data_IF_114858787460
#
_entry.id   IF_114858787460
#
_cell.length_a   1.000
_cell.length_b   1.000
_cell.length_c   1.000
_cell.angle_alpha   90.00
_cell.angle_beta   90.00
_cell.angle_gamma   90.00
#
_symmetry.space_group_name_H-M   'P 1'
#
loop_
_entity.id
_entity.type
_entity.pdbx_description
1 polymer ?
#
# COMPACT_ATOMS: atom_id res chain seq x y z
N UNK A 1 15.15 -9.11 8.77
CA UNK A 1 14.03 -8.12 8.42
C UNK A 1 14.62 -6.99 7.51
N UNK A 2 14.89 -6.16 7.56
CA UNK A 2 15.91 -4.95 7.01
C UNK A 2 15.85 -5.85 5.33
N UNK A 3 16.15 -7.16 4.88
CA UNK A 3 16.52 -7.73 3.45
C UNK A 3 15.35 -7.70 2.65
N UNK A 4 14.32 -8.66 4.22
CA UNK A 4 12.80 -8.75 3.66
C UNK A 4 11.91 -7.28 3.13
N UNK A 5 12.10 -6.32 4.01
CA UNK A 5 11.53 -4.70 3.55
C UNK A 5 12.43 -4.15 2.25
N UNK A 6 13.67 -4.57 2.45
CA UNK A 6 14.18 -4.09 0.40
C UNK A 6 13.90 -5.33 -0.58
N UNK A 7 13.74 -6.35 -0.55
CA UNK A 7 13.52 -7.12 -1.66
C UNK A 7 12.17 -6.96 -1.44
N UNK A 8 10.60 -6.19 -1.07
CA UNK A 8 9.69 -6.72 -0.93
C UNK A 8 8.92 -5.38 -0.77
N UNK A 9 9.33 -4.34 -0.42
CA UNK A 9 9.00 -3.05 -0.10
C UNK A 9 9.57 -1.57 -1.13
N UNK A 10 10.28 -1.85 -2.12
CA UNK A 10 11.14 -1.37 -2.90
C UNK A 10 11.98 -1.59 -3.75
N UNK A 11 11.35 -1.30 -5.26
CA UNK A 11 10.40 -0.78 -6.03
C UNK A 11 9.96 -2.39 -6.40
N UNK A 12 8.95 -2.42 -5.97
CA UNK A 12 7.91 -3.21 -6.88
C UNK A 12 7.98 -3.79 -8.33
N UNK A 13 8.33 -4.15 -8.98
CA UNK A 13 8.20 -4.90 -10.42
C UNK A 13 6.69 -4.95 -11.01
N UNK A 14 5.91 -3.77 -10.79
CA UNK A 14 4.23 -3.99 -10.79
C UNK A 14 4.43 -3.84 -12.23
N UNK A 15 5.37 -3.27 -12.97
CA UNK A 15 5.64 -3.28 -14.25
C UNK A 15 7.00 -2.56 -14.94
N UNK A 16 7.41 -2.59 -16.01
CA UNK A 16 8.40 -2.00 -16.46
C UNK A 16 8.42 -0.26 -15.96
N UNK A 17 7.61 0.35 -15.74
CA UNK A 17 7.73 2.02 -15.23
C UNK A 17 7.68 2.13 -13.97
N UNK A 18 8.83 2.75 -13.57
CA UNK A 18 9.03 3.41 -11.96
C UNK A 18 7.56 4.04 -11.77
N UNK A 19 6.95 4.52 -12.22
CA UNK A 19 5.59 5.71 -11.81
C UNK A 19 4.96 4.66 -10.92
N UNK A 20 4.46 3.65 -11.97
CA UNK A 20 4.19 2.57 -11.40
C UNK A 20 4.01 2.02 -10.35
N UNK A 21 5.39 1.23 -10.16
CA UNK A 21 5.89 1.39 -8.81
C UNK A 21 5.80 2.31 -7.80
N UNK A 22 5.65 3.25 -7.91
CA UNK A 22 5.67 4.45 -6.98
C UNK A 22 4.32 4.95 -7.05
N UNK A 23 3.17 5.04 -7.56
CA UNK A 23 2.08 4.90 -7.39
C UNK A 23 1.46 4.01 -6.11
N UNK A 24 1.72 3.44 -6.96
CA UNK A 24 1.10 1.83 -6.15
C UNK A 24 1.85 1.81 -4.68
N UNK A 25 3.09 2.17 -4.66
CA UNK A 25 4.00 2.54 -2.83
C UNK A 25 3.22 3.45 -1.93
N UNK A 26 2.32 5.07 -2.97
CA UNK A 26 1.55 5.62 -2.35
C UNK A 26 -0.07 5.08 -1.98
N UNK A 27 -0.39 4.35 -2.79
CA UNK A 27 -1.65 3.85 -2.61
C UNK A 27 -1.57 3.01 -1.18
N UNK A 28 -0.99 1.75 -1.00
CA UNK A 28 -0.62 1.10 0.09
C UNK A 28 -0.50 1.58 1.50
N UNK A 29 0.86 2.70 1.27
CA UNK A 29 0.66 4.16 2.63
C UNK A 29 -0.56 4.45 2.59
N UNK A 30 -1.14 5.29 2.21
CA UNK A 30 -2.61 5.66 2.23
C UNK A 30 -4.05 4.76 2.98
N UNK A 31 -3.79 3.40 2.48
CA UNK A 31 -4.92 2.14 2.96
C UNK A 31 -4.18 2.12 4.29
N UNK A 32 -2.86 1.94 4.41
CA UNK A 32 -2.18 1.51 5.73
C UNK A 32 -2.99 2.77 6.62
N UNK A 33 -2.54 3.99 6.14
CA UNK A 33 -2.79 5.23 7.09
C UNK A 33 -4.48 5.33 7.60
N UNK A 34 -5.15 4.81 6.35
CA UNK A 34 -6.39 5.41 6.64
C UNK A 34 -7.31 4.19 7.65
N UNK A 35 -6.66 3.09 7.32
CA UNK A 35 -7.22 1.88 8.22
C UNK A 35 -6.32 2.42 9.84
N UNK A 36 -5.19 2.73 10.27
CA UNK A 36 -4.21 3.12 11.28
C UNK A 36 -5.49 4.62 12.08
N UNK A 37 -5.72 5.37 11.21
CA UNK A 37 -6.73 6.69 11.62
C UNK A 37 -7.56 5.96 12.39
N UNK A 38 -8.65 4.88 11.47
CA UNK A 38 -9.90 4.32 11.83
C UNK A 38 -9.72 3.61 13.32
N UNK A 39 -8.17 3.01 13.18
CA UNK A 39 -7.84 2.09 14.91
C UNK A 39 -7.80 3.01 15.70
N UNK A 40 -7.46 4.18 15.38
CA UNK A 40 -7.20 5.22 16.44
C UNK A 40 -8.22 6.03 17.28
N UNK A 41 -9.28 6.30 15.85
CA UNK A 41 -10.91 6.77 16.56
C UNK A 41 -11.41 6.00 17.69
N UNK A 42 -11.32 4.54 17.72
CA UNK A 42 -11.74 3.66 18.58
C UNK A 42 -11.66 4.25 20.38
N UNK A 43 -12.50 3.73 20.77
CA UNK A 43 -12.49 3.86 22.49
C UNK A 43 -11.49 3.16 23.12
N UNK A 44 -11.11 2.21 22.60
CA UNK A 44 -9.64 1.73 22.98
C UNK A 44 -8.13 2.23 22.06
N UNK A 45 -6.90 2.85 22.95
CA UNK A 45 -5.96 2.47 22.24
C UNK A 45 -5.75 1.08 22.20
N UNK A 46 -4.73 1.11 20.96
CA UNK A 46 -4.29 -0.09 20.29
C UNK A 46 -2.59 -0.78 21.08
N UNK A 47 -2.34 -1.69 21.14
CA UNK A 47 -0.86 -1.90 21.36
C UNK A 47 -0.04 -2.11 20.25
N UNK A 48 0.62 -1.39 20.36
CA UNK A 48 2.39 -1.74 19.65
C UNK A 48 2.27 -3.28 18.85
N UNK A 49 1.83 -4.45 19.66
CA UNK A 49 1.98 -5.71 19.40
C UNK A 49 0.30 -5.71 18.47
N UNK A 50 -0.25 -5.06 18.59
CA UNK A 50 -1.50 -5.12 17.76
C UNK A 50 -1.48 -4.35 16.26
N UNK A 51 -1.08 -3.27 16.75
CA UNK A 51 -0.60 -2.41 15.41
C UNK A 51 0.49 -3.06 14.35
N UNK A 52 1.35 -3.74 15.00
CA UNK A 52 2.41 -4.36 14.34
C UNK A 52 1.86 -5.44 13.36
N UNK A 53 1.22 -6.83 14.13
CA UNK A 53 0.30 -7.65 14.34
C UNK A 53 -0.90 -7.04 12.77
N UNK A 54 -1.52 -5.82 12.54
CA UNK A 54 -2.18 -5.24 11.64
C UNK A 54 -1.30 -5.02 10.23
N UNK A 55 -0.27 -4.51 10.48
CA UNK A 55 0.48 -4.18 9.06
C UNK A 55 0.91 -5.30 8.41
N UNK A 56 1.68 -6.18 9.39
CA UNK A 56 1.79 -8.19 8.98
C UNK A 56 0.47 -8.89 8.39
N UNK A 57 -0.62 -8.63 8.46
CA UNK A 57 -1.97 -9.37 7.95
C UNK A 57 -1.75 -8.43 6.57
N UNK A 58 -1.93 -7.39 6.99
CA UNK A 58 -1.88 -6.21 5.45
C UNK A 58 -1.42 -6.72 4.87
N UNK A 59 0.06 -6.25 4.71
CA UNK A 59 1.10 -6.69 3.73
C UNK A 59 1.02 -8.29 3.49
N UNK A 60 0.58 -9.22 4.18
CA UNK A 60 0.58 -10.91 3.78
C UNK A 60 -0.59 -10.92 2.56
N UNK A 61 -1.54 -10.33 3.17
CA UNK A 61 -2.85 -10.22 1.53
C UNK A 61 -2.84 -9.56 0.69
N UNK A 62 -1.86 -8.20 0.40
CA UNK A 62 -1.04 -7.47 -0.46
C UNK A 62 -0.37 -8.67 -1.49
N UNK A 63 0.50 -9.10 -0.82
CA UNK A 63 1.66 -9.58 -1.34
C UNK A 63 0.99 -11.58 -2.05
N UNK A 64 -0.26 -11.97 -1.06
CA UNK A 64 -0.35 -13.52 -2.19
C UNK A 64 -1.56 -12.85 -2.60
N UNK A 65 -1.89 -11.46 -3.05
CA UNK A 65 -3.06 -11.77 -4.21
C UNK A 65 -2.47 -10.82 -5.58
N UNK A 66 -1.68 -11.19 -6.05
CA UNK A 66 -1.55 -10.96 -7.57
C UNK A 66 -2.60 -10.04 -8.95
N UNK A 67 -3.55 -11.12 -8.83
CA UNK A 67 -4.63 -10.36 -9.01
C UNK A 67 -5.31 -8.79 -8.96
N UNK A 68 -4.96 -8.65 -7.44
CA UNK A 68 -5.55 -7.31 -6.93
C UNK A 68 -4.62 -6.01 -7.72
N UNK A 69 -3.47 -6.47 -7.37
CA UNK A 69 -2.33 -5.65 -7.54
C UNK A 69 -2.72 -5.37 -9.10
N UNK A 70 -2.86 -6.42 -10.22
CA UNK A 70 -2.80 -6.04 -11.36
C UNK A 70 -4.25 -5.24 -11.48
N UNK A 71 -5.10 -5.74 -11.56
CA UNK A 71 -6.17 -4.50 -11.27
C UNK A 71 -6.40 -3.40 -10.76
N UNK A 72 -5.50 -3.14 -9.57
CA UNK A 72 -5.83 -2.07 -9.10
C UNK A 72 -4.56 -0.90 -10.40
N UNK A 73 -3.58 -1.62 -10.68
CA UNK A 73 -3.08 -0.54 -11.68
C UNK A 73 -3.51 -0.40 -12.70
N UNK A 74 -3.90 -1.36 -13.16
CA UNK A 74 -5.30 -1.26 -14.82
C UNK A 74 -6.08 -0.63 -14.24
N UNK A 75 -7.07 -0.67 -13.02
CA UNK A 75 -8.28 0.62 -13.01
C UNK A 75 -7.27 1.85 -12.72
N UNK A 76 -6.05 1.83 -11.89
CA UNK A 76 -5.40 3.52 -12.23
C UNK A 76 -4.79 3.70 -13.27
N UNK A 77 -4.81 3.34 -14.34
CA UNK A 77 -4.53 3.44 -15.85
C UNK A 77 -5.28 3.81 -16.49
N UNK A 78 -6.44 3.00 -16.57
CA UNK A 78 -7.78 3.14 -17.26
C UNK A 78 -8.88 4.23 -16.87
N UNK A 79 -8.37 5.03 -15.41
CA UNK A 79 -9.28 6.26 -15.15
C UNK A 79 -8.27 7.25 -15.18
N UNK A 80 -6.84 7.45 -15.92
CA UNK A 80 -6.08 8.52 -15.91
C UNK A 80 -4.53 9.02 -14.76
N UNK A 81 -5.80 7.96 -13.26
CA UNK A 81 -5.14 8.11 -12.13
C UNK A 81 -3.26 7.85 -12.28
N UNK A 82 -2.88 7.62 -13.16
CA UNK A 82 -1.27 7.51 -12.93
C UNK A 82 -0.41 8.62 -13.85
N UNK A 83 -1.02 9.77 -12.74
CA UNK A 83 -0.05 11.04 -12.73
C UNK A 83 -0.05 11.77 -11.88
N UNK A 84 0.98 12.72 -11.45
CA UNK A 84 1.35 13.44 -10.28
C UNK A 84 -0.12 14.42 -9.79
N UNK A 85 -0.65 14.50 -9.97
CA UNK A 85 -2.12 15.53 -9.61
C UNK A 85 -2.81 14.23 -8.57
N UNK A 86 -2.98 13.00 -9.18
CA UNK A 86 -3.38 11.87 -7.98
C UNK A 86 -2.89 11.53 -7.00
N UNK A 87 -1.47 11.37 -7.52
CA UNK A 87 -0.63 11.21 -6.32
C UNK A 87 -0.88 12.05 -5.09
N UNK A 88 -0.83 13.53 -5.63
CA UNK A 88 -0.47 13.87 -3.91
C UNK A 88 -2.02 14.09 -3.34
N UNK A 89 -2.94 13.13 -3.87
CA UNK A 89 -4.27 12.96 -2.83
C UNK A 89 -3.71 11.74 -2.18
N UNK A 90 -2.73 11.24 -2.32
CA UNK A 90 -2.71 9.91 -1.83
C UNK A 90 -1.57 10.12 -0.39
N UNK A 91 -1.32 11.39 -0.11
CA UNK A 91 -0.42 11.87 0.58
C UNK A 91 -0.84 13.15 1.45
#
# INVERSE_FOLDING_TARGET
MVNFIYNNLFPFLESDYMFDGYIMLLLRYSIIRFYLAGINSGAKLKSSEEIIKFIQVFAKTLEHNSNYRMDMLAYIKENGFDNMEFAKTLI
#
